data_IF_105655366440
#
_entry.id   IF_105655366440
#
_cell.length_a   1.000
_cell.length_b   1.000
_cell.length_c   1.000
_cell.angle_alpha   90.00
_cell.angle_beta   90.00
_cell.angle_gamma   90.00
#
_symmetry.space_group_name_H-M   'P 1'
#
loop_
_entity.id
_entity.type
_entity.pdbx_description
1 polymer ?
#
# COMPACT_ATOMS: atom_id res chain seq x y z
N UNK A 1 -10.54 -21.37 -6.75
CA UNK A 1 -11.45 -19.62 -7.05
C UNK A 1 -10.44 -19.02 -7.83
N UNK A 2 -9.09 -19.02 -7.91
CA UNK A 2 -8.30 -18.27 -9.44
C UNK A 2 -8.78 -18.77 -11.08
N UNK A 3 -8.29 -19.88 -11.11
CA UNK A 3 -9.07 -20.61 -11.99
C UNK A 3 -10.86 -19.76 -12.64
N UNK A 4 -11.65 -20.20 -12.05
CA UNK A 4 -12.85 -19.44 -12.38
C UNK A 4 -12.78 -18.19 -12.57
N UNK A 5 -12.05 -17.43 -11.56
CA UNK A 5 -12.56 -16.14 -11.88
C UNK A 5 -11.36 -15.71 -13.33
N UNK A 6 -10.02 -16.25 -13.59
CA UNK A 6 -9.92 -16.08 -14.88
C UNK A 6 -10.33 -16.06 -16.19
N UNK A 7 -11.15 -17.41 -15.82
CA UNK A 7 -12.15 -17.74 -16.90
C UNK A 7 -13.36 -16.96 -17.29
N UNK A 8 -13.93 -16.61 -16.28
CA UNK A 8 -15.32 -15.51 -16.52
C UNK A 8 -14.41 -14.05 -16.56
N UNK A 9 -13.32 -13.55 -16.36
CA UNK A 9 -12.48 -12.34 -17.19
C UNK A 9 -12.23 -12.27 -18.83
N UNK A 10 -11.70 -13.63 -19.08
CA UNK A 10 -11.69 -13.90 -20.26
C UNK A 10 -12.61 -14.05 -21.11
N UNK A 11 -13.56 -14.82 -20.42
CA UNK A 11 -14.82 -14.23 -21.59
C UNK A 11 -15.64 -13.10 -21.64
N UNK A 12 -15.40 -12.26 -20.47
CA UNK A 12 -15.57 -10.71 -20.67
C UNK A 12 -14.88 -9.87 -21.36
N UNK A 13 -13.41 -10.61 -21.61
CA UNK A 13 -12.85 -9.61 -22.43
C UNK A 13 -13.15 -10.22 -23.97
N UNK A 14 -13.56 -11.51 -24.25
CA UNK A 14 -13.83 -11.97 -25.91
C UNK A 14 -15.10 -11.34 -26.14
N UNK A 15 -16.36 -10.95 -25.02
CA UNK A 15 -17.64 -10.17 -25.55
C UNK A 15 -17.54 -8.71 -25.47
N UNK A 16 -16.47 -8.66 -25.01
CA UNK A 16 -15.83 -6.90 -25.19
C UNK A 16 -15.32 -6.67 -26.51
N UNK A 17 -14.44 -7.95 -26.92
CA UNK A 17 -13.44 -7.75 -28.49
C UNK A 17 -14.73 -7.74 -29.59
N UNK A 18 -15.53 -8.96 -29.74
CA UNK A 18 -16.49 -9.30 -30.08
C UNK A 18 -18.30 -7.89 -30.63
N UNK A 19 -18.02 -7.26 -29.45
CA UNK A 19 -18.84 -6.73 -29.24
C UNK A 19 -17.69 -5.38 -29.89
N UNK A 20 -16.67 -4.70 -30.01
CA UNK A 20 -16.01 -3.86 -30.46
C UNK A 20 -15.93 -3.84 -32.13
N UNK A 21 -16.32 -4.63 -32.56
CA UNK A 21 -16.14 -5.47 -33.95
C UNK A 21 -17.42 -4.88 -34.50
N UNK A 22 -18.53 -4.95 -33.92
CA UNK A 22 -19.66 -4.88 -34.93
C UNK A 22 -20.55 -3.95 -33.79
N UNK A 23 -20.33 -3.46 -33.02
CA UNK A 23 -20.34 -2.25 -32.52
C UNK A 23 -21.31 -0.92 -33.17
N UNK A 24 -20.51 -0.82 -34.03
CA UNK A 24 -20.81 0.21 -35.16
C UNK A 24 -21.61 0.02 -36.32
N UNK A 25 -21.87 -1.28 -36.83
CA UNK A 25 -22.34 -2.13 -37.77
C UNK A 25 -23.28 -1.06 -38.24
N UNK A 26 -24.98 -0.74 -37.29
CA UNK A 26 -26.04 -0.43 -37.90
C UNK A 26 -26.08 0.39 -38.98
N UNK A 27 -26.72 0.44 -39.89
CA UNK A 27 -26.83 1.46 -40.88
C UNK A 27 -28.12 2.69 -40.31
N UNK A 28 -26.89 4.41 -40.75
CA UNK A 28 -27.55 5.43 -40.08
C UNK A 28 -27.61 6.12 -38.76
N UNK A 29 -26.42 5.27 -38.17
CA UNK A 29 -25.85 6.26 -36.75
C UNK A 29 -25.52 7.40 -37.64
N UNK A 30 -25.82 8.28 -36.83
CA UNK A 30 -25.33 9.92 -36.45
C UNK A 30 -23.64 9.82 -35.68
N UNK A 31 -23.06 11.02 -35.81
CA UNK A 31 -21.88 11.12 -35.24
C UNK A 31 -21.93 10.91 -33.87
N UNK A 32 -23.03 11.82 -33.27
CA UNK A 32 -23.18 11.56 -31.60
C UNK A 32 -23.46 10.38 -31.67
N UNK A 33 -23.85 9.60 -32.06
CA UNK A 33 -24.37 8.55 -31.75
C UNK A 33 -23.31 7.27 -31.24
N UNK A 34 -22.40 7.76 -32.70
CA UNK A 34 -20.85 6.84 -32.78
C UNK A 34 -20.54 7.37 -31.97
N UNK A 35 -20.05 8.72 -31.61
CA UNK A 35 -19.30 8.68 -30.20
C UNK A 35 -19.81 8.45 -28.97
N UNK A 36 -21.37 8.58 -28.63
CA UNK A 36 -21.82 7.90 -27.47
C UNK A 36 -21.46 6.12 -27.25
N UNK A 37 -21.69 5.70 -28.08
CA UNK A 37 -21.57 3.98 -28.22
C UNK A 37 -19.70 3.73 -27.96
N UNK A 38 -19.31 4.92 -28.67
CA UNK A 38 -17.44 4.27 -28.24
C UNK A 38 -17.30 4.70 -26.94
N UNK A 39 -18.03 6.12 -26.30
CA UNK A 39 -17.32 6.12 -25.53
C UNK A 39 -18.28 5.14 -24.14
N UNK A 40 -19.31 4.85 -24.32
CA UNK A 40 -19.84 3.61 -23.52
C UNK A 40 -18.80 2.75 -23.55
N UNK A 41 -18.30 1.87 -24.83
CA UNK A 41 -17.26 0.60 -25.19
C UNK A 41 -15.94 1.19 -24.63
N UNK A 42 -15.55 1.87 -24.20
CA UNK A 42 -14.27 2.70 -23.39
C UNK A 42 -14.63 2.80 -21.97
N UNK A 43 -15.79 2.90 -21.52
CA UNK A 43 -16.15 2.92 -20.12
C UNK A 43 -15.91 1.52 -20.06
N UNK A 44 -16.79 0.64 -20.50
CA UNK A 44 -16.81 -1.20 -20.56
C UNK A 44 -15.43 -1.77 -20.51
N UNK A 45 -14.70 -1.57 -21.19
CA UNK A 45 -13.95 -1.85 -21.70
C UNK A 45 -12.86 -1.70 -20.31
N UNK A 46 -12.48 -0.08 -19.67
CA UNK A 46 -11.81 0.34 -18.35
C UNK A 46 -12.29 -0.12 -17.23
N UNK A 47 -13.65 -0.63 -17.56
CA UNK A 47 -14.07 -1.59 -15.93
C UNK A 47 -13.35 -3.19 -15.93
N UNK A 48 -13.20 -3.73 -17.13
CA UNK A 48 -12.87 -5.09 -16.92
C UNK A 48 -11.41 -5.10 -17.10
N UNK A 49 -10.76 -3.91 -17.44
CA UNK A 49 -9.46 -3.58 -16.90
C UNK A 49 -8.97 -3.66 -15.80
N UNK A 50 -9.86 -2.83 -14.92
CA UNK A 50 -9.57 -2.88 -13.37
C UNK A 50 -10.19 -4.30 -12.54
N UNK A 51 -10.85 -5.19 -13.07
CA UNK A 51 -11.25 -6.43 -12.95
C UNK A 51 -9.90 -7.53 -13.29
N UNK A 52 -9.68 -7.26 -13.90
CA UNK A 52 -7.85 -7.69 -14.79
C UNK A 52 -6.79 -7.34 -13.32
N UNK A 53 -6.84 -5.89 -13.06
CA UNK A 53 -5.75 -5.84 -12.42
C UNK A 53 -6.21 -6.23 -10.94
N UNK A 54 -6.84 -5.62 -10.47
CA UNK A 54 -7.80 -6.67 -9.06
C UNK A 54 -7.09 -8.52 -8.97
N UNK A 55 -7.60 -9.16 -10.06
CA UNK A 55 -7.43 -10.35 -10.11
C UNK A 55 -5.72 -10.46 -10.18
N UNK A 56 -4.96 -10.10 -10.60
CA UNK A 56 -3.48 -10.12 -10.69
C UNK A 56 -2.99 -9.36 -9.14
N UNK A 57 -3.35 -8.65 -8.71
CA UNK A 57 -3.24 -7.69 -7.13
C UNK A 57 -3.89 -8.99 -6.74
N UNK A 58 -5.03 -9.54 -5.97
CA UNK A 58 -5.35 -10.35 -5.41
C UNK A 58 -4.42 -11.94 -5.79
N UNK A 59 -4.36 -12.39 -6.49
CA UNK A 59 -3.13 -13.53 -7.19
C UNK A 59 -1.81 -13.20 -6.13
N UNK A 60 -1.30 -11.86 -6.42
CA UNK A 60 0.11 -12.10 -5.78
C UNK A 60 -0.44 -11.93 -4.15
N UNK A 61 -1.20 -10.72 -3.48
CA UNK A 61 -1.27 -10.83 -1.93
C UNK A 61 -1.45 -12.07 -1.52
N UNK A 62 -2.23 -12.92 -2.63
CA UNK A 62 -2.21 -14.60 -1.77
C UNK A 62 -1.68 -15.40 -1.81
N UNK A 63 -0.59 -15.26 -2.89
CA UNK A 63 0.96 -15.94 -2.76
C UNK A 63 1.92 -15.45 -1.71
N UNK A 64 1.89 -14.07 -1.17
CA UNK A 64 2.39 -13.87 -0.32
C UNK A 64 2.57 -14.42 1.11
N UNK A 65 0.60 -14.07 1.53
CA UNK A 65 0.35 -14.94 2.35
C UNK A 65 0.50 -16.42 2.67
N UNK A 66 0.24 -17.13 1.50
CA UNK A 66 0.98 -18.51 1.48
C UNK A 66 2.45 -18.49 1.84
N UNK A 67 3.15 -18.01 1.65
CA UNK A 67 4.39 -17.92 1.80
C UNK A 67 4.96 -17.65 3.52
N UNK A 68 4.20 -16.75 3.87
CA UNK A 68 4.17 -16.24 5.42
C UNK A 68 3.35 -17.53 6.18
N UNK A 69 2.63 -17.98 5.63
CA UNK A 69 1.88 -19.12 6.63
C UNK A 69 2.60 -20.30 6.85
N UNK A 70 3.46 -20.50 7.74
CA UNK A 70 4.40 -22.20 7.70
C UNK A 70 3.24 -23.23 8.24
N UNK A 71 2.21 -22.83 8.05
CA UNK A 71 0.63 -23.36 8.91
C UNK A 71 0.65 -24.45 7.41
N UNK A 72 0.88 -24.92 6.67
CA UNK A 72 0.10 -25.69 5.20
C UNK A 72 -0.89 -26.35 5.41
N UNK A 73 -0.69 -27.22 6.74
CA UNK A 73 -1.77 -27.85 6.91
C UNK A 73 -3.15 -27.42 7.13
N UNK A 74 -3.24 -25.99 7.74
CA UNK A 74 -4.44 -25.56 7.88
C UNK A 74 -4.91 -25.00 6.45
N UNK A 75 -4.24 -24.14 5.47
CA UNK A 75 -5.17 -24.14 4.48
C UNK A 75 -5.33 -25.36 3.44
N UNK A 76 -4.66 -26.07 4.11
CA UNK A 76 -4.85 -27.16 3.01
C UNK A 76 -6.42 -28.09 3.47
N UNK A 77 -6.52 -28.32 4.68
CA UNK A 77 -7.73 -28.40 5.63
C UNK A 77 -9.04 -27.80 5.23
N UNK A 78 -8.73 -26.34 5.12
CA UNK A 78 -10.40 -25.55 4.34
C UNK A 78 -10.08 -25.32 3.12
N UNK A 79 -9.18 -25.53 2.15
CA UNK A 79 -9.55 -26.27 0.82
C UNK A 79 -10.31 -27.44 0.58
N UNK A 80 -10.08 -28.24 1.46
CA UNK A 80 -10.64 -29.49 1.13
C UNK A 80 -11.88 -29.62 1.77
N UNK A 81 -12.35 -28.59 2.39
CA UNK A 81 -14.07 -28.13 3.22
C UNK A 81 -14.59 -27.73 1.96
N UNK A 82 -14.01 -26.94 1.27
CA UNK A 82 -14.46 -25.68 0.04
C UNK A 82 -14.89 -26.93 -0.92
N UNK A 83 -16.04 -27.79 -1.31
CA UNK A 83 -16.61 -28.56 -2.13
C UNK A 83 -17.42 -27.70 -3.08
N UNK A 84 -16.48 -26.99 -4.10
CA UNK A 84 -16.41 -26.39 -5.26
C UNK A 84 -16.23 -27.19 -6.49
N UNK A 85 -17.62 -27.42 -7.16
CA UNK A 85 -18.04 -28.05 -8.80
C UNK A 85 -17.18 -27.23 -9.63
N UNK A 86 -15.83 -27.70 -9.57
CA UNK A 86 -14.98 -26.83 -10.34
C UNK A 86 -15.62 -26.54 -12.34
N UNK A 87 -16.47 -26.94 -12.76
CA UNK A 87 -17.46 -27.40 -13.74
C UNK A 87 -18.26 -26.57 -13.36
N UNK A 88 -18.89 -26.11 -12.52
CA UNK A 88 -19.48 -24.81 -12.05
C UNK A 88 -19.27 -23.61 -12.77
N UNK A 89 -20.14 -23.01 -13.71
CA UNK A 89 -19.83 -21.75 -14.28
C UNK A 89 -19.39 -21.43 -15.11
N UNK A 90 -18.42 -22.63 -15.77
CA UNK A 90 -17.48 -22.91 -17.34
C UNK A 90 -18.65 -22.30 -18.54
N UNK A 91 -17.94 -21.65 -19.57
CA UNK A 91 -18.67 -21.18 -20.59
C UNK A 91 -18.17 -22.45 -21.77
N UNK A 92 -18.74 -23.64 -21.54
CA UNK A 92 -17.89 -24.17 -22.18
C UNK A 92 -17.78 -23.95 -24.01
N UNK A 93 -18.55 -23.71 -24.58
CA UNK A 93 -18.36 -23.63 -25.62
C UNK A 93 -17.82 -22.03 -26.42
N UNK A 94 -17.07 -21.24 -25.37
CA UNK A 94 -16.12 -20.41 -25.93
C UNK A 94 -14.83 -20.37 -25.93
N UNK A 95 -14.03 -19.68 -27.14
CA UNK A 95 -12.87 -20.15 -26.94
C UNK A 95 -11.77 -18.87 -26.34
N UNK A 96 -11.70 -19.66 -24.93
CA UNK A 96 -10.72 -18.66 -24.20
C UNK A 96 -9.18 -18.83 -23.92
N UNK A 97 -8.72 -19.50 -24.31
CA UNK A 97 -7.23 -20.18 -24.57
C UNK A 97 -6.46 -19.05 -24.50
N UNK A 98 -6.36 -18.13 -25.25
CA UNK A 98 -5.24 -16.99 -25.77
C UNK A 98 -5.95 -16.01 -24.53
N UNK A 99 -6.57 -15.91 -24.04
CA UNK A 99 -7.35 -15.22 -22.58
C UNK A 99 -6.88 -15.56 -21.54
N UNK A 100 -6.88 -17.03 -21.07
CA UNK A 100 -6.52 -17.44 -20.53
C UNK A 100 -4.69 -17.47 -20.30
N UNK A 101 -4.00 -18.01 -21.30
CA UNK A 101 -2.49 -18.25 -21.38
C UNK A 101 -1.94 -16.64 -21.09
N UNK A 102 -2.56 -15.78 -20.76
CA UNK A 102 -1.81 -14.44 -20.49
C UNK A 102 -1.82 -14.43 -19.10
N UNK A 103 -1.86 -14.98 -18.27
CA UNK A 103 -1.85 -14.64 -16.91
C UNK A 103 -1.99 -16.32 -16.15
N UNK A 104 -1.21 -16.64 -15.23
CA UNK A 104 -1.37 -17.91 -14.18
C UNK A 104 -3.06 -17.97 -13.78
N UNK A 105 -2.53 -19.11 -13.30
CA UNK A 105 -4.00 -19.06 -11.72
C UNK A 105 -4.06 -19.82 -10.65
N UNK A 106 -2.07 -20.05 -10.78
CA UNK A 106 -1.21 -20.86 -9.70
C UNK A 106 -0.79 -19.59 -8.88
N UNK A 107 -0.29 -20.23 -7.96
CA UNK A 107 0.00 -18.71 -6.58
C UNK A 107 1.69 -18.51 -7.08
N UNK A 108 2.28 -17.73 -7.20
CA UNK A 108 3.75 -16.84 -7.52
C UNK A 108 4.12 -17.99 -6.10
N UNK A 109 5.62 -18.66 -6.42
CA UNK A 109 6.57 -18.55 -5.61
C UNK A 109 7.91 -18.28 -5.72
N UNK A 110 8.04 -17.57 -7.03
CA UNK A 110 9.24 -16.57 -7.20
C UNK A 110 9.37 -15.41 -7.49
N UNK A 111 10.24 -14.46 -7.93
CA UNK A 111 10.28 -13.23 -8.45
C UNK A 111 10.23 -13.27 -9.96
N UNK A 112 10.28 -14.39 -10.50
CA UNK A 112 9.81 -14.63 -11.83
C UNK A 112 8.70 -14.85 -11.91
N UNK A 113 7.76 -15.58 -11.08
CA UNK A 113 6.46 -15.88 -11.21
C UNK A 113 5.81 -14.80 -11.29
N UNK A 114 6.23 -13.60 -10.20
CA UNK A 114 5.29 -12.40 -9.64
C UNK A 114 5.82 -11.33 -10.98
N UNK A 115 6.72 -11.23 -11.64
CA UNK A 115 7.34 -10.38 -12.28
C UNK A 115 5.96 -10.63 -13.83
N UNK A 116 5.75 -12.02 -14.29
CA UNK A 116 4.92 -11.82 -15.08
C UNK A 116 3.27 -11.47 -14.89
N UNK A 117 3.02 -11.75 -13.44
CA UNK A 117 1.76 -11.14 -12.78
C UNK A 117 1.94 -9.84 -13.24
N UNK A 118 2.56 -8.93 -12.59
CA UNK A 118 3.59 -7.44 -12.67
C UNK A 118 2.95 -7.10 -13.79
N UNK A 119 3.68 -7.64 -14.98
CA UNK A 119 3.64 -6.81 -16.23
C UNK A 119 2.17 -6.87 -16.93
N UNK A 120 1.26 -7.98 -16.76
CA UNK A 120 0.09 -8.16 -16.80
C UNK A 120 -0.64 -7.29 -16.04
N UNK A 121 -0.50 -6.47 -14.77
CA UNK A 121 -0.90 -5.75 -14.15
C UNK A 121 -0.98 -4.35 -14.58
N UNK A 122 0.20 -4.33 -14.57
CA UNK A 122 0.50 -2.73 -15.34
C UNK A 122 -0.29 -2.06 -16.30
N UNK A 123 -0.35 -3.25 -17.60
CA UNK A 123 -0.98 -3.16 -18.73
C UNK A 123 -2.16 -2.67 -18.79
N UNK A 124 -3.06 -3.42 -17.74
CA UNK A 124 -4.13 -3.43 -17.71
C UNK A 124 -4.72 -2.05 -16.50
N UNK A 125 -3.99 -1.85 -15.37
CA UNK A 125 -3.76 -0.44 -14.55
C UNK A 125 -3.65 0.84 -15.96
N UNK A 126 -3.09 0.40 -16.71
CA UNK A 126 -2.68 1.60 -17.82
C UNK A 126 -3.91 1.68 -18.71
N UNK A 127 -4.47 0.41 -18.97
CA UNK A 127 -5.78 1.05 -19.94
C UNK A 127 -6.89 1.81 -18.66
N UNK A 128 -7.26 1.31 -17.53
CA UNK A 128 -7.77 1.68 -16.81
C UNK A 128 -7.56 3.50 -16.67
N UNK A 129 -6.23 3.48 -16.31
CA UNK A 129 -5.88 5.39 -16.07
C UNK A 129 -6.07 6.02 -17.05
N UNK A 130 -6.21 5.58 -18.54
CA UNK A 130 -6.02 6.05 -19.39
C UNK A 130 -8.07 6.70 -19.78
N UNK A 131 -8.67 5.99 -18.92
CA UNK A 131 -9.97 6.21 -19.35
C UNK A 131 -9.97 7.49 -18.36
N UNK A 132 -9.84 6.81 -16.75
CA UNK A 132 -10.88 7.25 -15.48
C UNK A 132 -9.28 8.59 -15.44
N UNK A 133 -9.56 10.05 -15.30
CA UNK A 133 -8.92 11.20 -15.45
C UNK A 133 -9.27 11.59 -13.76
N UNK A 134 -8.31 12.38 -13.35
CA UNK A 134 -8.66 12.69 -11.62
C UNK A 134 -9.07 14.21 -11.86
N UNK A 135 -9.72 15.12 -13.16
CA UNK A 135 -10.97 15.84 -12.96
C UNK A 135 -11.85 15.32 -13.32
N UNK A 136 -12.34 13.98 -14.25
CA UNK A 136 -13.66 13.86 -14.47
C UNK A 136 -14.24 12.64 -13.36
N UNK A 137 -12.94 11.94 -12.77
CA UNK A 137 -13.85 10.69 -11.85
C UNK A 137 -12.07 10.69 -10.88
N UNK A 138 -11.81 11.75 -10.40
CA UNK A 138 -11.17 11.72 -9.22
C UNK A 138 -11.06 10.69 -8.29
N UNK A 139 -12.33 10.29 -7.68
CA UNK A 139 -12.38 8.82 -7.04
C UNK A 139 -11.70 7.39 -7.77
N UNK A 140 -12.79 7.33 -9.03
CA UNK A 140 -12.43 6.25 -9.57
C UNK A 140 -10.76 6.19 -10.24
N UNK A 141 -10.14 7.26 -10.44
CA UNK A 141 -8.52 7.51 -10.47
C UNK A 141 -7.81 7.08 -9.61
N UNK A 142 -8.25 7.78 -7.77
CA UNK A 142 -7.24 7.51 -6.67
C UNK A 142 -7.31 6.01 -6.25
N UNK A 143 -8.40 5.45 -6.95
CA UNK A 143 -8.48 3.43 -6.80
C UNK A 143 -8.00 3.21 -7.28
N UNK A 144 -7.33 3.23 -8.63
CA UNK A 144 -6.09 3.40 -9.54
C UNK A 144 -4.63 2.99 -9.37
N UNK A 145 -4.70 4.36 -8.69
CA UNK A 145 -3.10 5.07 -8.43
C UNK A 145 -2.80 4.29 -6.81
N UNK A 146 -3.91 3.65 -6.18
CA UNK A 146 -3.84 2.86 -5.03
C UNK A 146 -3.39 1.28 -5.33
N UNK A 147 -4.27 1.11 -6.35
CA UNK A 147 -3.48 -0.29 -7.25
C UNK A 147 -2.32 -0.44 -7.59
N UNK A 148 -1.76 1.03 -8.16
CA UNK A 148 -0.16 0.84 -8.64
C UNK A 148 0.39 0.25 -7.65
N UNK A 149 -0.07 1.47 -6.08
CA UNK A 149 0.79 1.83 -5.00
C UNK A 149 1.21 -0.57 -4.46
N UNK A 150 -0.15 -0.50 -4.40
CA UNK A 150 -0.79 -1.81 -3.88
C UNK A 150 0.42 -2.92 -5.06
N UNK A 151 0.40 -2.72 -6.06
CA UNK A 151 1.29 -3.99 -6.79
C UNK A 151 2.65 -3.74 -6.76
N UNK A 152 3.37 -2.47 -6.16
CA UNK A 152 4.80 -2.11 -5.77
C UNK A 152 4.97 -3.02 -4.57
N UNK A 153 3.68 -2.81 -3.48
CA UNK A 153 4.06 -3.62 -2.60
C UNK A 153 4.30 -4.78 -2.39
N UNK A 154 3.59 -5.41 -3.48
CA UNK A 154 3.82 -6.94 -3.56
C UNK A 154 4.59 -7.40 -4.45
N UNK A 155 5.04 -6.96 -5.35
CA UNK A 155 6.14 -7.13 -5.83
C UNK A 155 7.43 -7.37 -5.25
N UNK A 156 7.66 -6.00 -4.97
CA UNK A 156 9.32 -5.78 -3.55
C UNK A 156 9.10 -6.97 -2.29
N UNK A 157 8.11 -7.47 -2.32
CA UNK A 157 8.08 -8.91 -1.38
C UNK A 157 8.79 -9.95 -2.33
N UNK A 158 9.03 -10.20 -3.35
CA UNK A 158 9.62 -11.19 -4.18
C UNK A 158 10.59 -10.57 -4.41
N UNK A 159 10.91 -9.59 -4.22
CA UNK A 159 12.61 -8.80 -4.67
C UNK A 159 13.45 -9.45 -3.83
N UNK A 160 14.51 -10.08 -3.90
CA UNK A 160 15.85 -10.62 -3.26
C UNK A 160 16.95 -9.73 -3.19
N UNK A 161 17.15 -8.51 -4.29
CA UNK A 161 17.88 -7.58 -4.05
C UNK A 161 17.30 -5.96 -3.54
N UNK A 162 17.99 -6.01 -2.40
CA UNK A 162 17.75 -5.06 -1.49
C UNK A 162 17.57 -3.67 -2.10
N UNK A 163 18.14 -3.54 -2.64
CA UNK A 163 18.47 -1.95 -3.62
C UNK A 163 17.45 -2.24 -4.67
N UNK A 164 16.94 -2.81 -5.60
CA UNK A 164 15.78 -2.95 -6.55
C UNK A 164 14.30 -2.83 -4.97
N UNK A 165 14.11 -3.81 -4.03
CA UNK A 165 13.05 -3.66 -3.26
C UNK A 165 13.09 -1.93 -2.78
N UNK A 166 14.46 -1.46 -1.73
CA UNK A 166 14.41 0.03 -1.68
C UNK A 166 13.58 0.93 -3.21
N UNK A 167 14.06 0.77 -4.33
CA UNK A 167 13.25 1.23 -5.54
C UNK A 167 12.29 0.73 -5.71
N UNK A 168 11.49 0.40 -5.90
CA UNK A 168 10.15 -0.78 -5.58
C UNK A 168 9.27 0.15 -4.47
N UNK A 169 9.37 0.26 -3.30
CA UNK A 169 9.08 0.86 -1.92
C UNK A 169 9.40 2.52 -2.60
N UNK A 170 10.18 3.08 -3.37
CA UNK A 170 10.46 4.40 -3.27
C UNK A 170 9.05 4.74 -4.37
N UNK A 171 9.24 3.77 -5.57
CA UNK A 171 7.74 3.63 -6.11
C UNK A 171 6.42 3.94 -5.99
N UNK A 172 6.44 3.03 -5.20
CA UNK A 172 4.52 3.14 -4.03
C UNK A 172 4.74 4.22 -3.26
N UNK A 173 5.61 4.71 -2.64
CA UNK A 173 5.32 6.22 -1.94
C UNK A 173 5.05 7.53 -2.99
N UNK A 174 5.76 7.48 -4.32
CA UNK A 174 5.54 8.24 -5.44
C UNK A 174 4.07 8.16 -5.95
N UNK A 175 3.55 6.88 -5.77
CA UNK A 175 1.97 6.99 -6.49
C UNK A 175 0.92 8.11 -5.37
N UNK A 176 1.08 7.90 -3.87
CA UNK A 176 0.61 8.30 -3.00
C UNK A 176 1.03 9.80 -2.96
N UNK A 177 2.01 9.99 -3.19
CA UNK A 177 2.92 11.35 -3.35
C UNK A 177 1.77 12.53 -4.37
N UNK A 178 1.93 11.45 -5.49
CA UNK A 178 0.94 12.21 -6.74
C UNK A 178 -0.49 12.30 -6.30
N UNK A 179 -1.54 11.51 -5.77
CA UNK A 179 -2.34 12.09 -5.20
C UNK A 179 -2.62 12.91 -4.31
N UNK A 180 -1.48 13.16 -3.51
CA UNK A 180 -2.06 14.19 -2.52
C UNK A 180 -1.61 15.66 -3.47
N UNK A 181 -0.92 15.62 -4.30
CA UNK A 181 -0.73 16.39 -5.14
C UNK A 181 -1.82 16.98 -5.78
N UNK A 182 -2.39 15.67 -6.10
CA UNK A 182 -3.73 16.14 -7.13
C UNK A 182 -5.09 16.71 -6.36
N UNK A 183 -5.24 15.88 -5.29
CA UNK A 183 -6.54 15.96 -4.75
C UNK A 183 -6.77 17.20 -3.53
N UNK A 184 -7.63 17.77 -3.47
CA UNK A 184 -8.09 18.47 -2.60
C UNK A 184 -8.84 18.03 -0.68
N UNK A 185 -7.46 18.09 -0.27
CA UNK A 185 -7.89 17.11 0.83
C UNK A 185 -9.63 17.57 1.51
N UNK A 186 -10.07 18.76 1.19
CA UNK A 186 -11.25 19.31 2.09
C UNK A 186 -12.42 18.10 1.21
N UNK A 187 -12.44 17.95 0.26
CA UNK A 187 -13.05 17.23 -0.82
C UNK A 187 -13.14 15.57 -0.81
N UNK A 188 -11.26 15.09 -0.29
CA UNK A 188 -11.22 13.63 -0.44
C UNK A 188 -10.16 13.45 0.89
N UNK A 189 -10.61 13.77 1.75
CA UNK A 189 -10.03 13.58 3.13
C UNK A 189 -9.96 12.20 3.38
N UNK A 190 -10.59 11.37 2.89
CA UNK A 190 -10.47 10.00 3.12
C UNK A 190 -9.25 8.84 2.45
N UNK A 191 -9.49 9.88 0.91
CA UNK A 191 -8.21 9.06 0.04
C UNK A 191 -7.01 9.67 0.35
N UNK A 192 -6.94 11.48 1.04
CA UNK A 192 -5.44 11.70 1.36
C UNK A 192 -5.14 10.71 2.49
N UNK A 193 -5.67 10.85 3.65
CA UNK A 193 -5.32 9.78 4.63
C UNK A 193 -5.19 8.59 4.49
N UNK A 194 -5.15 7.58 3.42
CA UNK A 194 -4.90 6.43 2.60
C UNK A 194 -3.51 6.90 2.19
N UNK A 195 -3.78 7.87 1.34
CA UNK A 195 -2.48 7.75 0.81
C UNK A 195 -1.11 8.94 1.67
N UNK A 196 -1.46 9.57 2.82
CA UNK A 196 -0.80 9.91 3.92
C UNK A 196 0.44 8.55 4.47
N UNK A 197 -0.75 7.90 4.72
CA UNK A 197 -0.46 6.66 5.71
C UNK A 197 0.33 5.67 4.86
N UNK A 198 -0.29 4.92 3.66
CA UNK A 198 0.40 4.50 2.85
C UNK A 198 2.52 4.63 2.27
N UNK A 199 1.88 6.59 2.32
CA UNK A 199 3.21 6.92 1.69
C UNK A 199 4.55 6.84 3.30
N UNK A 200 3.79 6.73 4.16
CA UNK A 200 4.71 6.74 5.44
C UNK A 200 5.07 5.36 5.54
N UNK A 201 4.67 4.05 5.51
CA UNK A 201 4.44 2.33 5.61
C UNK A 201 5.51 2.77 4.43
N UNK A 202 5.29 3.42 3.43
CA UNK A 202 6.71 2.31 1.83
C UNK A 202 7.78 3.64 2.83
N UNK A 203 7.79 4.64 2.89
CA UNK A 203 8.67 4.88 3.42
C UNK A 203 9.59 4.30 4.60
N UNK A 204 8.56 3.81 5.65
CA UNK A 204 9.30 2.81 6.51
C UNK A 204 9.78 1.75 6.02
N UNK A 205 9.13 0.93 4.91
CA UNK A 205 9.62 -0.36 4.59
C UNK A 205 11.21 -0.03 3.82
N UNK A 206 11.18 1.41 3.21
CA UNK A 206 12.78 1.75 2.50
C UNK A 206 13.75 1.71 3.78
N UNK A 207 13.58 2.62 4.99
CA UNK A 207 14.29 3.00 6.10
C UNK A 207 14.62 1.52 6.71
N UNK A 208 13.75 0.42 6.92
CA UNK A 208 13.97 -0.95 7.35
C UNK A 208 15.31 -1.46 6.18
N UNK A 209 15.04 -1.42 5.17
CA UNK A 209 16.01 -1.92 4.25
C UNK A 209 17.48 -1.45 4.64
N UNK A 210 17.34 -0.03 4.20
CA UNK A 210 18.30 0.90 4.47
C UNK A 210 19.44 0.49 5.74
N UNK A 211 18.37 0.60 7.05
CA UNK A 211 19.33 0.44 8.22
C UNK A 211 19.74 -1.15 8.62
N UNK A 212 18.99 -2.13 7.40
CA UNK A 212 19.87 -3.62 7.56
C UNK A 212 21.45 -3.50 6.09
N UNK A 213 21.14 -3.07 5.48
CA UNK A 213 22.28 -2.64 4.98
C UNK A 213 23.28 -2.04 5.52
N UNK A 214 22.84 -0.84 6.30
CA UNK A 214 24.00 -0.43 7.30
C UNK A 214 24.52 -1.11 8.17
N UNK A 215 23.90 -2.29 8.82
CA UNK A 215 24.16 -3.27 9.64
C UNK A 215 25.32 -4.09 9.22
N UNK A 216 25.22 -4.26 7.55
CA UNK A 216 26.06 -5.66 7.47
C UNK A 216 27.14 -4.86 6.60
N UNK A 217 26.92 -3.43 6.36
CA UNK A 217 28.49 -2.51 6.18
C UNK A 217 29.32 -2.30 7.58
N UNK A 218 30.55 -2.58 6.80
CA UNK A 218 31.82 -2.88 8.06
C UNK A 218 32.09 -0.94 8.08
N UNK A 219 31.89 -0.62 7.13
CA UNK A 219 32.58 0.98 7.41
C UNK A 219 31.03 2.01 6.90
N UNK A 220 29.89 2.32 7.69
CA UNK A 220 29.40 3.62 7.70
C UNK A 220 29.51 4.92 6.55
N UNK A 221 29.31 4.86 5.37
CA UNK A 221 29.63 6.61 4.80
C UNK A 221 28.58 7.46 5.08
N UNK A 222 28.87 8.95 5.30
CA UNK A 222 28.07 10.07 5.78
C UNK A 222 27.16 10.43 4.99
N UNK A 223 27.24 9.93 3.69
CA UNK A 223 26.37 9.93 2.60
C UNK A 223 24.78 8.94 2.83
N UNK A 224 25.41 7.45 3.10
CA UNK A 224 24.17 6.55 3.95
C UNK A 224 23.45 6.95 4.68
N UNK A 225 24.06 7.51 5.84
CA UNK A 225 23.62 8.18 6.74
C UNK A 225 22.35 9.55 6.76
N UNK A 226 23.02 10.51 5.60
CA UNK A 226 22.14 11.02 5.03
C UNK A 226 20.57 10.82 4.49
N UNK A 227 21.09 9.78 3.96
CA UNK A 227 19.85 9.29 2.91
C UNK A 227 19.10 8.27 4.01
N UNK A 228 19.41 7.82 5.07
CA UNK A 228 18.50 6.73 5.62
C UNK A 228 17.91 8.18 6.98
N UNK A 229 18.27 8.92 7.23
CA UNK A 229 18.06 10.75 7.42
C UNK A 229 16.30 11.41 7.08
N UNK A 230 16.90 10.92 5.78
CA UNK A 230 15.76 11.72 5.28
C UNK A 230 14.40 11.05 4.72
N UNK A 231 14.55 9.85 4.73
CA UNK A 231 13.74 9.06 4.43
C UNK A 231 12.97 8.77 5.87
N UNK A 232 13.74 9.13 7.47
CA UNK A 232 12.77 9.40 8.25
C UNK A 232 12.31 10.86 8.19
N UNK A 233 12.31 11.66 8.11
CA UNK A 233 12.01 12.96 7.78
C UNK A 233 10.70 12.58 6.46
N UNK A 234 10.89 12.07 5.64
CA UNK A 234 9.99 11.56 4.21
C UNK A 234 8.70 10.63 5.66
N UNK A 235 9.05 10.03 6.12
CA UNK A 235 8.09 9.56 7.10
C UNK A 235 7.50 9.84 7.52
N UNK A 236 8.35 10.66 8.83
CA UNK A 236 7.37 11.31 9.69
C UNK A 236 6.52 12.47 9.17
N UNK A 237 6.67 13.20 7.98
CA UNK A 237 5.91 13.97 7.05
C UNK A 237 4.89 13.52 7.34
N UNK A 238 4.69 12.35 6.23
CA UNK A 238 3.69 10.85 5.75
C UNK A 238 2.89 11.38 7.17
N UNK A 239 3.25 10.19 8.17
CA UNK A 239 2.32 9.77 9.20
C UNK A 239 1.99 11.45 10.21
N UNK A 240 2.67 12.24 10.25
CA UNK A 240 2.24 13.42 10.93
C UNK A 240 0.73 13.87 10.41
N UNK A 241 1.36 14.34 8.35
CA UNK A 241 -0.20 14.76 8.09
C UNK A 241 -1.47 14.23 8.27
N UNK A 242 -1.19 12.44 8.46
CA UNK A 242 -1.87 11.78 8.82
C UNK A 242 -2.91 12.07 10.38
N UNK A 243 -2.23 12.10 11.06
CA UNK A 243 -2.33 12.14 12.53
C UNK A 243 -2.90 13.55 12.61
N UNK A 244 -1.81 14.82 11.79
CA UNK A 244 -2.85 15.98 12.43
C UNK A 244 -4.81 16.21 11.65
N UNK A 245 -4.65 15.32 10.17
CA UNK A 245 -6.06 15.16 9.87
C UNK A 245 -6.88 14.92 10.33
N UNK A 246 -6.91 13.73 12.23
CA UNK A 246 -7.32 13.41 13.33
C UNK A 246 -7.26 14.22 14.19
N UNK A 247 -6.51 15.48 14.39
CA UNK A 247 -6.62 15.88 15.28
C UNK A 247 -7.19 17.77 15.19
N UNK A 248 -8.04 18.43 16.06
CA UNK A 248 -8.51 19.17 16.52
C UNK A 248 -7.60 20.42 16.26
N UNK A 249 -8.07 21.93 16.35
CA UNK A 249 -7.17 22.56 16.70
C UNK A 249 -6.68 22.70 18.23
N UNK A 250 -7.43 22.41 18.81
CA UNK A 250 -7.07 22.29 20.46
C UNK A 250 -6.19 21.46 20.96
N UNK A 251 -5.81 20.37 19.67
CA UNK A 251 -4.87 18.88 19.90
C UNK A 251 -5.56 18.05 20.62
N UNK A 252 -6.75 17.71 20.51
CA UNK A 252 -8.00 16.44 21.11
C UNK A 252 -8.09 15.83 19.11
N UNK A 253 -7.87 14.44 19.68
CA UNK A 253 -8.15 13.72 18.36
C UNK A 253 -9.96 13.80 18.35
N UNK A 254 -10.42 14.05 16.69
CA UNK A 254 -11.77 13.84 16.47
C UNK A 254 -12.68 12.82 16.86
N UNK A 255 -13.59 13.37 17.70
CA UNK A 255 -14.58 12.14 18.18
C UNK A 255 -15.31 10.69 17.55
N UNK A 256 -15.32 11.13 16.07
CA UNK A 256 -16.12 10.21 15.25
C UNK A 256 -15.81 9.03 14.91
N UNK A 257 -14.00 8.78 15.33
CA UNK A 257 -13.41 7.50 14.40
C UNK A 257 -13.36 6.54 15.23
N UNK A 258 -13.63 5.70 13.89
CA UNK A 258 -14.10 4.58 14.03
C UNK A 258 -13.11 3.04 14.59
N UNK A 259 -13.24 2.23 15.12
CA UNK A 259 -12.22 1.52 15.38
C UNK A 259 -10.68 1.37 15.09
N UNK A 260 -11.04 1.40 13.88
CA UNK A 260 -9.82 0.71 12.60
C UNK A 260 -9.08 2.06 12.71
N UNK A 261 -10.13 3.33 12.27
CA UNK A 261 -9.43 4.74 12.29
C UNK A 261 -8.62 4.98 13.21
N UNK A 262 -9.12 4.67 14.70
CA UNK A 262 -8.56 4.55 16.28
C UNK A 262 -7.16 3.78 16.37
N UNK A 263 -6.74 2.58 15.84
CA UNK A 263 -5.82 1.75 15.59
C UNK A 263 -5.02 2.65 14.56
N UNK A 264 -5.26 2.77 13.70
CA UNK A 264 -4.73 3.19 13.02
C UNK A 264 -3.40 4.85 12.88
N UNK A 265 -4.44 5.55 13.81
CA UNK A 265 -3.74 6.62 14.71
C UNK A 265 -3.19 6.49 15.68
N UNK A 266 -3.33 5.67 16.48
CA UNK A 266 -2.16 4.87 17.62
C UNK A 266 -1.13 4.51 16.85
N UNK A 267 -0.82 3.54 15.69
CA UNK A 267 -0.26 3.12 15.18
C UNK A 267 0.81 4.08 14.43
N UNK A 268 0.39 5.15 13.81
CA UNK A 268 1.00 6.25 13.38
C UNK A 268 2.31 7.01 14.07
N UNK A 269 0.91 7.45 15.40
CA UNK A 269 2.18 7.87 16.32
C UNK A 269 3.28 6.87 16.78
N UNK A 270 2.91 5.44 16.77
CA UNK A 270 3.90 4.34 17.52
C UNK A 270 5.19 4.45 16.17
N UNK A 271 4.82 5.04 15.22
CA UNK A 271 5.63 5.24 14.00
C UNK A 271 6.38 6.28 13.95
N UNK A 272 5.87 7.16 14.29
CA UNK A 272 6.56 8.38 14.34
C UNK A 272 7.55 8.25 15.59
N UNK A 273 7.53 7.89 16.71
CA UNK A 273 8.17 7.91 17.64
C UNK A 273 9.01 6.87 17.06
N UNK A 274 9.34 6.09 16.55
CA UNK A 274 10.13 5.24 16.41
C UNK A 274 10.93 5.89 14.78
N UNK A 275 10.40 6.93 14.27
CA UNK A 275 11.33 7.02 13.27
C UNK A 275 12.07 7.88 13.84
N UNK A 276 11.54 9.15 14.38
CA UNK A 276 12.42 9.81 15.65
C UNK A 276 13.72 9.28 16.32
N UNK A 277 13.59 8.36 16.82
CA UNK A 277 14.76 7.72 17.42
C UNK A 277 15.63 6.93 16.59
N UNK A 278 15.42 6.68 14.97
CA UNK A 278 16.27 5.78 14.09
C UNK A 278 16.66 7.12 13.33
N UNK A 279 16.94 8.11 13.63
CA UNK A 279 17.75 9.43 13.14
C UNK A 279 18.30 9.32 13.47
N UNK A 280 19.56 9.01 12.66
CA UNK A 280 21.36 9.27 13.17
C UNK A 280 22.56 10.40 12.89
N UNK A 281 22.84 11.21 14.03
CA UNK A 281 22.94 12.46 13.75
C UNK A 281 24.36 13.03 14.89
N UNK A 282 25.52 13.53 14.39
CA UNK A 282 26.38 13.73 15.38
C UNK A 282 25.99 15.26 16.27
N UNK A 283 25.09 15.67 15.53
CA UNK A 283 24.75 17.35 16.26
C UNK A 283 24.10 16.81 17.41
N UNK A 284 24.68 17.22 19.13
CA UNK A 284 23.50 16.83 19.83
C UNK A 284 22.43 17.35 20.08
N UNK A 285 22.36 18.84 19.79
CA UNK A 285 20.73 19.56 19.84
C UNK A 285 20.11 18.82 18.97
N UNK A 286 20.23 18.31 17.48
CA UNK A 286 19.34 17.55 16.85
C UNK A 286 18.98 16.72 17.58
N UNK A 287 20.22 15.63 18.00
CA UNK A 287 19.60 14.22 18.74
C UNK A 287 18.93 14.66 19.95
N UNK A 288 19.29 15.50 20.68
CA UNK A 288 18.05 15.56 22.11
C UNK A 288 16.91 16.17 21.24
N UNK A 289 16.77 16.85 20.61
CA UNK A 289 15.14 16.84 20.27
C UNK A 289 14.42 15.61 19.38
N UNK A 290 15.72 15.15 18.51
CA UNK A 290 14.87 13.34 18.57
C UNK A 290 14.80 12.49 19.25
N UNK A 291 15.39 12.33 20.11
CA UNK A 291 15.17 11.62 21.48
C UNK A 291 13.53 12.21 22.45
N UNK A 292 13.69 13.48 22.07
CA UNK A 292 12.56 14.32 23.20
C UNK A 292 11.22 14.07 22.26
N UNK A 293 11.43 13.78 21.03
CA UNK A 293 10.03 14.14 20.22
C UNK A 293 10.14 12.34 19.70
N UNK A 294 10.51 11.80 19.94
CA UNK A 294 10.71 10.30 20.29
C UNK A 294 9.81 9.91 21.20
N UNK A 295 10.24 10.55 22.54
CA UNK A 295 9.71 10.06 24.07
C UNK A 295 8.07 10.54 24.28
N UNK A 296 8.04 11.66 23.38
CA UNK A 296 6.74 12.66 22.98
C UNK A 296 5.70 11.36 22.60
N UNK A 297 5.91 10.98 21.23
CA UNK A 297 5.01 10.30 20.90
C UNK A 297 4.55 8.74 21.25
N UNK A 298 5.90 8.20 21.99
CA UNK A 298 5.67 6.83 22.18
C UNK A 298 4.91 6.91 23.56
N UNK A 299 4.83 8.00 24.44
CA UNK A 299 3.93 8.21 25.91
C UNK A 299 2.47 8.63 25.16
N UNK A 300 2.52 9.37 24.46
CA UNK A 300 1.07 9.59 23.77
C UNK A 300 0.32 8.79 23.27
N UNK A 301 1.08 7.70 22.56
CA UNK A 301 0.87 6.39 22.28
C UNK A 301 0.28 5.35 23.17
N UNK A 302 1.12 5.31 24.30
CA UNK A 302 0.46 4.39 25.73
C UNK A 302 -0.61 5.02 26.15
N UNK A 303 -0.67 6.61 26.62
CA UNK A 303 -1.65 6.96 27.10
C UNK A 303 -3.00 7.12 26.61
N UNK A 304 -2.82 7.28 25.34
CA UNK A 304 -4.32 6.77 24.02
C UNK A 304 -4.47 4.99 24.35
N UNK A 305 -3.25 4.29 24.29
CA UNK A 305 -3.90 2.64 24.07
C UNK A 305 -4.76 2.63 25.87
N UNK A 306 -3.74 3.20 26.42
CA UNK A 306 -5.12 3.21 27.94
C UNK A 306 -6.34 3.41 27.78
N UNK A 307 -6.61 4.39 27.06
CA UNK A 307 -8.06 4.86 27.35
C UNK A 307 -9.23 4.23 25.93
N UNK A 308 -7.91 3.79 25.26
CA UNK A 308 -8.77 2.86 23.81
C UNK A 308 -8.69 1.37 24.07
N UNK A 309 -8.97 0.65 24.73
CA UNK A 309 -9.24 -0.84 25.20
C UNK A 309 -9.52 -1.62 23.88
N UNK A 310 -10.43 -1.12 23.09
CA UNK A 310 -10.69 -1.84 22.09
C UNK A 310 -9.75 -1.93 21.01
N UNK A 311 -9.14 -0.62 20.05
CA UNK A 311 -8.12 -0.57 19.06
C UNK A 311 -6.97 -1.29 19.82
N UNK A 312 -6.55 -0.79 20.78
CA UNK A 312 -5.73 -0.70 21.70
C UNK A 312 -5.21 -2.79 21.72
N UNK A 313 -6.44 -3.56 21.75
CA UNK A 313 -6.15 -5.13 21.13
C UNK A 313 -4.94 -5.78 20.63
N UNK A 314 -4.85 -4.94 19.29
CA UNK A 314 -3.94 -5.69 18.57
C UNK A 314 -2.75 -4.98 18.57
N UNK A 315 -2.30 -4.27 19.35
CA UNK A 315 -1.07 -3.44 19.83
C UNK A 315 -0.12 -4.04 20.79
N UNK A 316 -0.52 -5.15 21.50
CA UNK A 316 0.14 -5.51 22.51
C UNK A 316 1.36 -5.01 22.51
N UNK A 317 1.92 -5.73 21.37
CA UNK A 317 3.23 -5.87 20.93
C UNK A 317 4.24 -4.45 21.04
N UNK A 318 3.54 -3.35 20.14
CA UNK A 318 3.84 -2.30 20.67
C UNK A 318 3.86 -1.75 21.53
N UNK A 319 2.51 -1.76 22.55
CA UNK A 319 2.55 -1.35 24.09
C UNK A 319 3.73 -1.60 24.69
N UNK A 320 4.39 -2.72 24.65
CA UNK A 320 5.20 -3.26 25.50
C UNK A 320 6.64 -2.49 24.73
N UNK A 321 7.11 -2.45 23.48
CA UNK A 321 8.42 -1.82 22.91
C UNK A 321 8.22 -0.35 23.55
N UNK A 322 7.06 0.47 23.64
CA UNK A 322 6.76 1.89 23.78
C UNK A 322 7.02 2.23 25.74
N UNK A 323 6.63 1.01 26.03
CA UNK A 323 6.69 1.48 27.98
C UNK A 323 8.48 0.77 27.60
N UNK A 324 8.98 -0.41 27.31
CA UNK A 324 10.55 -0.06 27.45
C UNK A 324 10.77 1.29 26.63
N UNK A 325 10.90 1.72 26.01
CA UNK A 325 11.12 3.12 25.47
C UNK A 325 11.28 4.43 26.36
N UNK A 326 9.91 4.10 26.93
CA UNK A 326 9.64 5.27 27.45
C UNK A 326 10.43 5.18 29.02
N UNK A 327 10.78 4.36 29.63
CA UNK A 327 11.43 4.63 30.85
C UNK A 327 12.96 4.50 30.10
N UNK A 328 13.56 4.22 29.01
CA UNK A 328 14.68 4.24 28.67
C UNK A 328 15.35 5.45 28.42
N UNK A 329 14.31 6.22 27.37
CA UNK A 329 14.50 7.71 26.84
C UNK A 329 14.81 8.47 27.74
N UNK A 330 14.91 8.90 28.38
CA UNK A 330 14.90 9.63 30.08
C UNK A 330 16.32 9.87 30.04
N UNK A 331 16.59 8.51 30.65
CA UNK A 331 18.32 8.39 30.67
C UNK A 331 19.38 8.89 29.75
N UNK A 332 18.92 8.24 28.25
CA UNK A 332 19.42 8.70 27.41
C UNK A 332 19.04 10.54 27.11
N UNK A 333 18.33 11.04 27.08
CA UNK A 333 18.03 12.48 26.65
C UNK A 333 18.81 13.53 28.23
N UNK A 334 18.77 12.75 29.28
CA UNK A 334 19.46 13.24 30.26
C UNK A 334 21.46 13.15 29.65
N UNK A 335 21.60 12.34 29.38
CA UNK A 335 23.30 12.10 29.18
C UNK A 335 23.53 13.26 28.00
N UNK A 336 22.66 13.53 26.80
CA UNK A 336 22.74 13.96 25.91
C UNK A 336 22.91 15.33 26.68
N UNK A 337 22.14 15.94 27.36
CA UNK A 337 22.08 17.20 28.21
C UNK A 337 23.37 17.27 28.32
N UNK A 338 24.10 16.21 28.94
CA UNK A 338 25.25 16.92 30.16
C UNK A 338 26.15 16.53 29.25
N UNK A 339 26.19 16.44 27.92
CA UNK A 339 27.21 16.23 26.97
C UNK A 339 27.31 17.66 26.26
N UNK A 340 26.03 18.21 26.27
CA UNK A 340 25.81 19.84 25.47
C UNK A 340 26.09 21.26 26.92
N UNK A 341 26.19 20.56 28.49
CA UNK A 341 26.76 21.61 28.98
C UNK A 341 27.99 22.00 29.22
N UNK A 342 28.95 20.63 28.48
CA UNK A 342 29.93 21.23 28.27
C UNK A 342 30.34 21.65 27.19
#
# INVERSE_FOLDING_TARGET
MFKQARHHLAAATLVMSEHEATMLTPPNLTEEQKADIQETFKHRYADVARCWAKYGLALLSASKDRLFNDDETKLAEDAKRLKINENAYLFADFPLDTYEKRITCDYCLTFDDAKEVYHFVIKWLDIAKEHYKPDTDATEYAKIINDFAELYQHIAFFEEDPVNQSKMQKRRAKYYEELLELLNPTFYLSICRESWYGAGLAYSAILDIKLDLLKASRTPNPQELGKINQVCQQAIKHFKSYIESYTEKDGSWKPNMDVEEQRTVLYAHFHVGRLHYKIITPDQNLQLENLSNSLKYYKTFIDECAKLEEPAKALQAEVGVCREMVNLLPMKIANVKKRLAK
#
